data_IF_708708077902
#
_entry.id   IF_708708077902
#
_cell.length_a   1.000
_cell.length_b   1.000
_cell.length_c   1.000
_cell.angle_alpha   90.00
_cell.angle_beta   90.00
_cell.angle_gamma   90.00
#
_symmetry.space_group_name_H-M   'P 1'
#
loop_
_entity.id
_entity.type
_entity.pdbx_description
1 polymer ?
#
# COMPACT_ATOMS: atom_id res chain seq x y z
N UNK A 1 -19.20 -49.43 39.28
CA UNK A 1 -20.82 -49.43 39.16
C UNK A 1 -21.32 -48.33 39.59
N UNK A 2 -21.86 -47.63 38.75
CA UNK A 2 -22.30 -46.11 39.26
C UNK A 2 -23.71 -46.61 38.56
N UNK A 3 -24.92 -46.28 39.37
CA UNK A 3 -25.78 -45.04 38.89
C UNK A 3 -26.17 -43.44 39.45
N UNK A 4 -26.66 -42.88 38.29
CA UNK A 4 -26.37 -41.33 38.34
C UNK A 4 -27.96 -40.71 38.97
N UNK A 5 -27.96 -39.65 38.81
CA UNK A 5 -29.07 -38.50 39.06
C UNK A 5 -29.79 -37.98 40.63
N UNK A 6 -29.84 -36.84 40.63
CA UNK A 6 -30.87 -36.36 41.72
C UNK A 6 -30.50 -34.27 41.81
N UNK A 7 -30.94 -33.75 41.21
CA UNK A 7 -30.88 -32.24 41.31
C UNK A 7 -32.61 -32.08 42.34
N UNK A 8 -33.33 -30.83 42.38
CA UNK A 8 -32.42 -29.78 43.41
C UNK A 8 -33.84 -29.40 44.11
N UNK A 9 -33.93 -27.91 44.86
CA UNK A 9 -33.05 -27.26 45.83
C UNK A 9 -33.46 -27.31 47.77
N UNK A 10 -33.96 -26.63 48.02
CA UNK A 10 -34.04 -25.43 48.24
C UNK A 10 -34.42 -24.61 50.00
N UNK A 11 -34.12 -23.50 49.67
CA UNK A 11 -34.65 -22.15 50.71
C UNK A 11 -34.34 -22.77 52.69
N UNK A 12 -33.37 -21.61 52.92
CA UNK A 12 -33.57 -20.86 54.30
C UNK A 12 -31.84 -20.31 53.95
N UNK A 13 -32.48 -18.98 54.20
CA UNK A 13 -32.79 -18.01 54.49
C UNK A 13 -32.30 -17.36 56.23
N UNK A 14 -31.30 -16.52 55.85
CA UNK A 14 -30.06 -15.79 57.00
C UNK A 14 -29.97 -14.70 55.94
N UNK A 15 -30.58 -13.16 56.73
CA UNK A 15 -29.78 -12.17 55.78
C UNK A 15 -29.33 -11.30 56.61
N UNK A 16 -28.25 -10.25 56.23
CA UNK A 16 -28.04 -9.05 56.17
C UNK A 16 -27.69 -7.84 55.16
N UNK A 17 -28.06 -6.48 55.28
CA UNK A 17 -28.73 -5.35 54.65
C UNK A 17 -26.90 -5.53 53.93
N UNK A 18 -27.24 -4.31 52.80
CA UNK A 18 -26.16 -3.05 52.19
C UNK A 18 -26.95 -2.73 51.74
N UNK A 19 -26.63 -1.23 51.76
CA UNK A 19 -27.26 -0.37 50.48
C UNK A 19 -27.63 -0.45 48.78
N UNK A 20 -28.56 0.27 48.73
CA UNK A 20 -29.19 0.69 47.46
C UNK A 20 -28.69 2.05 46.50
N UNK A 21 -27.95 1.08 45.41
CA UNK A 21 -26.96 2.27 44.74
C UNK A 21 -25.97 2.00 43.43
N UNK A 22 -27.93 2.31 42.15
CA UNK A 22 -27.77 2.84 40.62
C UNK A 22 -26.25 2.25 40.17
N UNK A 23 -26.21 1.70 39.02
CA UNK A 23 -25.53 1.85 38.02
C UNK A 23 -24.33 1.30 37.22
N UNK A 24 -23.94 0.77 36.56
CA UNK A 24 -22.77 0.10 36.06
C UNK A 24 -22.62 1.41 34.90
N UNK A 25 -20.94 1.61 34.64
CA UNK A 25 -20.22 1.06 33.72
C UNK A 25 -18.73 0.37 33.98
N UNK A 26 -18.14 -0.19 33.08
CA UNK A 26 -17.48 -0.83 32.75
C UNK A 26 -15.92 0.08 32.86
N UNK A 27 -14.75 -0.65 33.60
CA UNK A 27 -13.49 0.21 33.02
C UNK A 27 -12.65 -0.94 32.52
N UNK A 28 -11.75 -0.27 31.16
CA UNK A 28 -10.60 -1.14 30.50
C UNK A 28 -9.70 -1.34 31.70
N UNK A 29 -9.21 -2.06 31.50
CA UNK A 29 -7.43 -1.82 32.06
C UNK A 29 -6.76 -1.38 31.52
N UNK A 30 -6.04 -0.34 32.73
CA UNK A 30 -4.90 0.91 32.36
C UNK A 30 -3.25 -0.37 31.28
N UNK A 31 -3.49 0.32 30.40
CA UNK A 31 -1.87 -0.03 30.23
C UNK A 31 -0.85 0.99 29.71
N UNK A 32 -0.28 1.50 30.46
CA UNK A 32 0.11 3.22 30.51
C UNK A 32 1.65 2.36 29.34
N UNK A 33 1.45 3.07 28.22
CA UNK A 33 2.72 3.32 27.01
C UNK A 33 2.85 4.16 26.52
N UNK A 34 3.49 5.66 26.90
CA UNK A 34 3.46 6.46 25.97
C UNK A 34 4.45 6.43 24.63
N UNK A 35 3.53 6.78 23.81
CA UNK A 35 3.94 7.35 22.31
C UNK A 35 3.29 8.30 22.07
N UNK A 36 3.38 9.09 22.28
CA UNK A 36 2.65 10.90 22.01
C UNK A 36 2.51 10.83 20.50
N UNK A 37 1.84 10.75 19.89
CA UNK A 37 0.87 11.34 17.97
C UNK A 37 0.18 12.39 18.39
N UNK A 38 0.74 13.73 18.96
CA UNK A 38 -0.60 14.83 19.05
C UNK A 38 -0.94 15.43 17.44
N UNK A 39 -2.37 15.39 17.13
CA UNK A 39 -2.32 14.94 15.40
C UNK A 39 -2.01 16.84 15.11
N UNK A 40 -1.37 17.00 15.73
CA UNK A 40 -0.89 18.69 14.57
C UNK A 40 -1.35 18.88 13.49
N UNK A 41 -2.23 18.85 12.57
CA UNK A 41 -3.23 19.63 11.57
C UNK A 41 -2.68 21.11 11.39
N UNK A 42 -1.62 21.26 10.90
CA UNK A 42 -0.91 22.97 10.87
C UNK A 42 -0.81 23.22 9.26
N UNK A 43 -2.05 23.65 8.72
CA UNK A 43 -1.74 24.98 7.67
C UNK A 43 -0.80 25.23 6.68
N UNK A 44 -0.89 23.77 6.01
CA UNK A 44 -0.11 23.93 4.64
C UNK A 44 -0.98 24.82 3.58
N UNK A 45 0.25 25.92 3.22
CA UNK A 45 -0.64 27.07 2.45
C UNK A 45 -0.22 27.28 1.44
N UNK A 46 -1.50 27.26 0.30
CA UNK A 46 -1.72 27.52 -1.12
C UNK A 46 -1.41 28.18 -1.68
N UNK A 47 0.28 28.64 -1.39
CA UNK A 47 1.24 29.52 -2.33
C UNK A 47 2.39 28.57 -2.27
N UNK A 48 2.69 27.62 -1.94
CA UNK A 48 4.07 27.10 -2.10
C UNK A 48 4.43 26.28 -3.20
N UNK A 49 3.33 25.93 -3.71
CA UNK A 49 3.28 24.61 -4.61
C UNK A 49 3.98 25.03 -6.22
N UNK A 50 4.32 26.44 -6.36
CA UNK A 50 4.87 27.42 -7.57
C UNK A 50 5.95 27.09 -7.31
N UNK A 51 6.95 26.54 -6.30
CA UNK A 51 8.50 26.64 -5.84
C UNK A 51 8.99 25.32 -6.59
N UNK A 52 7.87 24.15 -6.61
CA UNK A 52 8.71 22.88 -6.90
C UNK A 52 8.78 22.81 -8.63
N UNK A 53 8.43 23.90 -9.52
CA UNK A 53 8.62 23.44 -11.05
C UNK A 53 9.72 24.10 -11.33
N UNK A 54 10.26 24.71 -11.31
CA UNK A 54 12.08 25.51 -11.28
C UNK A 54 13.23 24.81 -11.20
N UNK A 55 12.34 23.04 -11.05
CA UNK A 55 13.76 22.44 -11.45
C UNK A 55 14.19 22.14 -13.19
N UNK A 56 14.51 23.14 -13.44
CA UNK A 56 15.45 23.69 -14.79
C UNK A 56 16.24 23.63 -14.66
N UNK A 57 17.16 24.04 -14.61
CA UNK A 57 18.65 24.31 -13.93
C UNK A 57 19.63 23.82 -12.87
N UNK A 58 19.77 22.58 -12.67
CA UNK A 58 20.56 21.75 -11.66
C UNK A 58 20.81 20.24 -12.06
N UNK A 59 22.19 20.09 -11.41
CA UNK A 59 22.27 18.05 -11.97
C UNK A 59 21.69 17.38 -11.34
N UNK A 60 21.00 16.51 -12.68
CA UNK A 60 20.41 15.49 -12.06
C UNK A 60 20.31 14.88 -10.78
N UNK A 61 21.62 14.46 -10.88
CA UNK A 61 21.83 13.54 -9.35
C UNK A 61 21.81 14.20 -8.16
N UNK A 62 22.04 15.47 -7.92
CA UNK A 62 21.79 15.86 -6.85
C UNK A 62 20.56 16.38 -6.71
N UNK A 63 19.58 16.55 -7.41
CA UNK A 63 18.03 16.56 -7.24
C UNK A 63 17.50 15.43 -5.88
N UNK A 64 17.48 14.19 -6.73
CA UNK A 64 16.77 13.49 -6.01
C UNK A 64 17.26 12.99 -4.74
N UNK A 65 18.61 12.87 -4.34
CA UNK A 65 18.67 12.70 -2.83
C UNK A 65 18.33 14.16 -2.18
N UNK A 66 18.06 15.05 -2.74
CA UNK A 66 18.09 16.19 -1.92
C UNK A 66 16.09 16.52 -1.71
N UNK A 67 15.35 16.01 -2.61
CA UNK A 67 14.43 15.30 -2.30
C UNK A 67 13.33 14.58 -1.81
N UNK A 68 14.38 13.37 -1.81
CA UNK A 68 13.75 12.21 -0.99
C UNK A 68 14.51 12.77 0.54
N UNK A 69 14.82 13.30 0.76
CA UNK A 69 15.80 13.91 2.00
C UNK A 69 14.77 15.21 2.49
N UNK A 70 13.84 15.78 1.73
CA UNK A 70 13.31 16.96 2.46
C UNK A 70 12.04 16.62 2.62
N UNK A 71 11.06 15.87 2.02
CA UNK A 71 9.79 15.19 2.06
C UNK A 71 9.43 14.47 3.05
N UNK A 72 9.60 14.16 4.22
CA UNK A 72 8.87 13.02 5.00
C UNK A 72 7.61 12.64 4.80
N UNK A 73 6.98 13.66 4.51
CA UNK A 73 5.28 13.37 4.13
C UNK A 73 4.88 14.40 2.48
N UNK A 74 4.92 13.39 1.61
CA UNK A 74 4.37 13.63 0.75
C UNK A 74 2.96 13.55 0.36
N UNK A 75 2.28 14.08 -0.04
CA UNK A 75 0.69 13.71 -0.43
C UNK A 75 0.54 12.86 -1.81
N UNK A 76 -0.30 11.74 -1.91
CA UNK A 76 -0.09 10.70 -3.22
C UNK A 76 -0.47 11.46 -4.33
N UNK A 77 -0.71 12.55 -4.74
CA UNK A 77 -0.91 13.60 -5.57
C UNK A 77 0.57 14.09 -5.98
N UNK A 78 1.59 14.33 -5.37
CA UNK A 78 2.54 14.84 -4.92
C UNK A 78 3.97 13.55 -5.05
N UNK A 79 3.67 12.33 -4.84
CA UNK A 79 4.19 11.17 -5.21
C UNK A 79 4.15 10.51 -6.49
N UNK A 80 2.53 10.89 -6.95
CA UNK A 80 2.60 10.39 -8.60
C UNK A 80 3.31 11.62 -9.21
N UNK A 81 3.21 12.62 -8.86
CA UNK A 81 4.12 13.44 -9.89
C UNK A 81 5.73 13.47 -9.65
N UNK A 82 6.47 12.96 -8.26
CA UNK A 82 7.52 13.00 -8.46
C UNK A 82 7.90 11.09 -9.38
N UNK A 83 7.00 10.48 -9.04
CA UNK A 83 6.92 9.11 -9.85
C UNK A 83 7.52 9.07 -11.45
N UNK A 84 5.94 9.69 -11.83
CA UNK A 84 6.22 10.15 -13.23
C UNK A 84 7.37 10.81 -14.07
N UNK A 85 7.97 11.92 -12.88
CA UNK A 85 8.96 12.77 -13.20
C UNK A 85 10.32 11.88 -13.35
N UNK A 86 10.48 10.62 -12.42
CA UNK A 86 11.31 9.52 -12.02
C UNK A 86 10.97 8.55 -13.64
N UNK A 87 9.78 8.13 -13.76
CA UNK A 87 9.65 7.77 -15.41
C UNK A 87 9.71 8.32 -16.52
N UNK A 88 9.84 9.71 -16.47
CA UNK A 88 10.73 10.58 -17.64
C UNK A 88 12.08 10.08 -17.67
N UNK A 89 12.93 9.15 -16.47
CA UNK A 89 14.43 9.24 -16.45
C UNK A 89 14.89 8.42 -17.44
N UNK A 90 16.06 8.21 -18.18
CA UNK A 90 16.32 7.14 -18.33
C UNK A 90 17.20 6.29 -17.90
N UNK A 91 17.16 6.53 -16.75
CA UNK A 91 17.88 5.41 -15.86
C UNK A 91 17.71 5.83 -14.37
N UNK A 92 16.95 4.98 -13.44
CA UNK A 92 17.24 5.54 -11.70
C UNK A 92 17.82 4.03 -11.23
N UNK A 93 18.44 4.37 -10.26
CA UNK A 93 19.50 3.75 -9.52
C UNK A 93 18.85 2.80 -8.13
N UNK A 94 19.01 1.19 -8.32
CA UNK A 94 18.18 0.52 -7.73
C UNK A 94 18.42 0.83 -6.29
N UNK A 95 19.30 1.89 -5.66
CA UNK A 95 19.39 2.10 -4.45
C UNK A 95 18.33 3.61 -4.26
N UNK A 96 17.88 4.12 -5.38
CA UNK A 96 16.78 5.16 -5.39
C UNK A 96 15.71 4.67 -4.83
N UNK A 97 15.63 3.36 -5.72
CA UNK A 97 14.34 2.84 -6.04
C UNK A 97 13.70 1.88 -4.36
N UNK A 98 15.54 1.67 -3.94
CA UNK A 98 14.79 1.11 -1.87
C UNK A 98 14.46 1.94 -1.63
N UNK A 99 14.86 3.36 -1.57
CA UNK A 99 14.66 4.61 -0.47
C UNK A 99 13.56 4.81 -0.55
N UNK A 100 13.13 5.22 -1.53
CA UNK A 100 11.64 5.17 -2.06
C UNK A 100 10.45 4.87 -1.72
N UNK A 101 10.79 3.01 -1.99
CA UNK A 101 10.14 2.04 -0.89
C UNK A 101 9.82 2.30 0.13
N UNK A 102 11.12 2.29 0.93
CA UNK A 102 11.20 2.77 2.21
C UNK A 102 10.83 3.64 2.91
N UNK A 103 10.49 4.81 2.12
CA UNK A 103 10.02 6.27 3.07
C UNK A 103 8.98 6.30 2.52
N UNK A 104 8.56 5.86 1.72
CA UNK A 104 6.91 6.21 0.84
C UNK A 104 5.98 4.91 1.18
N UNK A 105 6.48 4.01 1.19
CA UNK A 105 5.65 2.63 1.28
C UNK A 105 4.53 2.45 0.15
N UNK A 106 5.43 2.97 -0.66
CA UNK A 106 4.22 2.64 -2.22
C UNK A 106 3.82 1.50 -2.67
N UNK A 107 3.70 0.43 -2.35
CA UNK A 107 3.44 -0.96 -2.03
C UNK A 107 1.93 -0.96 -1.67
N UNK A 108 1.74 -0.11 -0.73
CA UNK A 108 0.65 -0.22 0.15
C UNK A 108 0.18 1.36 0.07
N UNK A 109 -0.07 2.46 -0.59
CA UNK A 109 -0.32 3.13 -1.03
C UNK A 109 -1.56 3.15 -1.95
N UNK A 110 -2.20 4.18 -2.54
CA UNK A 110 -3.38 3.69 -3.33
C UNK A 110 -2.76 3.42 -4.90
N UNK A 111 -3.86 3.22 -5.94
CA UNK A 111 -4.06 2.56 -6.95
C UNK A 111 -3.02 2.91 -8.14
N UNK A 112 -3.38 4.46 -7.68
CA UNK A 112 -2.49 5.47 -8.42
C UNK A 112 -0.86 5.69 -8.64
N UNK A 113 -0.46 5.81 -7.17
CA UNK A 113 0.72 5.67 -6.68
C UNK A 113 1.30 3.96 -6.82
N UNK A 114 0.43 3.12 -6.64
CA UNK A 114 0.83 1.63 -6.66
C UNK A 114 1.04 1.49 -7.95
N UNK A 115 0.10 1.92 -9.12
CA UNK A 115 0.68 2.01 -10.50
C UNK A 115 1.79 2.29 -10.75
N UNK A 116 1.97 3.47 -11.28
CA UNK A 116 3.81 4.35 -11.16
C UNK A 116 4.53 3.70 -10.74
N UNK A 117 4.72 3.13 -9.24
CA UNK A 117 5.56 2.12 -8.94
C UNK A 117 6.15 1.02 -9.76
N UNK A 118 5.14 0.75 -9.91
CA UNK A 118 4.36 -0.57 -11.02
C UNK A 118 5.42 -0.53 -12.37
N UNK A 119 5.36 0.70 -12.68
CA UNK A 119 6.00 1.15 -14.10
C UNK A 119 6.80 1.27 -13.87
N UNK A 120 7.88 1.97 -13.05
CA UNK A 120 9.26 2.28 -12.56
C UNK A 120 10.15 0.68 -12.19
N UNK A 121 9.23 -0.33 -11.56
CA UNK A 121 10.00 -1.49 -11.11
C UNK A 121 10.18 -2.10 -12.71
N UNK A 122 8.86 -2.31 -13.58
CA UNK A 122 9.10 -2.95 -15.05
C UNK A 122 10.38 -1.97 -15.73
N UNK A 123 9.61 -0.54 -15.71
CA UNK A 123 10.83 0.16 -16.83
C UNK A 123 12.38 -0.15 -16.54
N UNK A 124 12.66 -0.01 -14.87
CA UNK A 124 13.99 -0.24 -14.49
C UNK A 124 14.42 -1.78 -13.96
N UNK A 125 13.81 -2.72 -14.51
CA UNK A 125 13.71 -4.18 -14.20
C UNK A 125 14.27 -4.08 -12.92
N UNK A 126 13.49 -4.13 -11.82
CA UNK A 126 13.91 -3.91 -10.33
C UNK A 126 13.59 -5.18 -9.81
N UNK A 127 13.74 -6.60 -10.19
CA UNK A 127 13.45 -7.87 -10.24
C UNK A 127 13.47 -7.91 -8.53
N UNK A 128 13.76 -7.28 -7.60
CA UNK A 128 13.69 -7.00 -5.76
C UNK A 128 12.08 -6.86 -5.61
N UNK A 129 11.32 -6.15 -6.73
CA UNK A 129 10.22 -5.55 -6.16
C UNK A 129 8.85 -5.94 -7.22
N UNK A 130 8.76 -7.49 -8.27
CA UNK A 130 8.24 -8.35 -9.07
C UNK A 130 6.72 -8.68 -8.02
N UNK A 131 7.22 -8.63 -7.02
CA UNK A 131 6.18 -9.23 -6.16
C UNK A 131 5.10 -8.14 -6.29
N UNK A 132 5.14 -6.88 -6.00
CA UNK A 132 5.01 -5.85 -5.98
C UNK A 132 3.49 -5.63 -7.55
N UNK A 133 4.49 -5.94 -8.57
CA UNK A 133 3.76 -6.00 -9.65
C UNK A 133 2.52 -7.77 -9.77
N UNK A 134 2.95 -8.40 -9.49
CA UNK A 134 2.10 -9.31 -8.85
C UNK A 134 1.41 -9.26 -7.99
N UNK A 135 1.15 -8.40 -7.22
CA UNK A 135 -0.13 -7.89 -6.22
C UNK A 135 -0.79 -7.35 -7.12
N UNK A 136 0.02 -6.18 -7.66
CA UNK A 136 -1.00 -4.96 -8.47
C UNK A 136 -1.70 -6.01 -9.79
N UNK A 137 -0.86 -6.47 -10.39
CA UNK A 137 -1.77 -7.24 -11.66
C UNK A 137 -2.89 -8.33 -10.96
N UNK A 138 -3.28 -8.35 -9.56
CA UNK A 138 -4.00 -9.61 -9.05
C UNK A 138 -5.04 -8.23 -8.65
N UNK A 139 -4.87 -7.24 -8.13
CA UNK A 139 -5.75 -6.22 -7.30
C UNK A 139 -6.22 -5.24 -8.12
N UNK A 140 -5.26 -4.64 -8.56
CA UNK A 140 -6.05 -3.39 -9.68
C UNK A 140 -6.06 -3.43 -11.08
N UNK A 141 -6.69 -4.74 -11.51
CA UNK A 141 -6.71 -5.33 -12.42
C UNK A 141 -7.64 -4.31 -14.20
N UNK A 142 -8.08 -3.58 -13.62
CA UNK A 142 -8.32 -2.43 -14.64
C UNK A 142 -7.02 -1.25 -15.22
N UNK A 143 -6.50 -1.29 -14.50
CA UNK A 143 -5.25 -0.89 -14.50
C UNK A 143 -4.09 -1.35 -14.92
N UNK A 144 -4.05 -2.63 -14.24
CA UNK A 144 -3.24 -3.78 -14.39
C UNK A 144 -3.08 -3.83 -16.15
N UNK A 145 -4.05 -3.81 -17.17
CA UNK A 145 -3.94 -3.64 -18.82
C UNK A 145 -2.82 -3.32 -18.97
N UNK A 146 -2.40 -1.98 -18.65
CA UNK A 146 -1.43 -1.02 -19.14
C UNK A 146 -0.05 -1.76 -18.71
N UNK A 147 -0.28 -2.22 -17.82
CA UNK A 147 1.16 -2.54 -17.35
C UNK A 147 1.41 -4.07 -17.89
N UNK A 148 0.05 -5.28 -18.42
CA UNK A 148 0.34 -5.94 -19.08
C UNK A 148 1.18 -5.83 -20.43
N UNK A 149 1.04 -4.93 -21.48
CA UNK A 149 1.21 -4.07 -22.06
C UNK A 149 2.96 -3.69 -21.96
N UNK A 150 3.33 -3.35 -20.92
CA UNK A 150 4.57 -2.45 -20.49
C UNK A 150 5.44 -4.24 -20.22
N UNK A 151 4.70 -5.05 -19.73
CA UNK A 151 5.69 -6.14 -19.14
C UNK A 151 6.02 -6.74 -20.69
N UNK A 152 5.29 -6.99 -21.80
CA UNK A 152 4.93 -7.47 -23.29
C UNK A 152 6.30 -6.45 -23.85
N UNK A 153 6.35 -5.22 -24.47
CA UNK A 153 7.10 -4.04 -24.88
C UNK A 153 8.58 -4.56 -23.68
N UNK A 154 8.52 -4.99 -23.19
CA UNK A 154 10.10 -5.47 -21.93
C UNK A 154 10.68 -6.96 -23.14
N UNK A 155 12.14 -6.51 -23.24
CA UNK A 155 12.41 -7.78 -23.89
C UNK A 155 13.45 -8.77 -23.13
N UNK A 156 12.99 -8.85 -22.02
CA UNK A 156 13.26 -9.46 -20.15
C UNK A 156 12.26 -10.71 -20.51
N UNK A 157 12.57 -11.71 -20.65
CA UNK A 157 11.88 -13.05 -20.83
C UNK A 157 11.16 -13.18 -18.90
N UNK A 158 11.71 -12.64 -18.13
CA UNK A 158 11.46 -12.85 -16.62
C UNK A 158 10.00 -11.68 -16.29
N UNK A 159 10.44 -10.69 -17.19
CA UNK A 159 8.73 -9.94 -17.22
C UNK A 159 7.55 -10.13 -17.82
N UNK A 160 8.17 -11.22 -18.88
CA UNK A 160 7.05 -12.46 -19.77
C UNK A 160 6.71 -12.93 -19.02
N UNK A 161 7.41 -14.16 -18.46
CA UNK A 161 7.07 -15.08 -17.68
C UNK A 161 5.81 -14.51 -16.37
N UNK A 162 6.47 -13.25 -15.56
CA UNK A 162 5.78 -12.78 -14.68
C UNK A 162 4.57 -12.81 -15.43
N UNK A 163 3.95 -12.05 -16.52
CA UNK A 163 2.85 -11.33 -17.15
C UNK A 163 1.85 -12.31 -16.82
N UNK A 164 2.75 -13.55 -17.59
CA UNK A 164 1.87 -14.41 -18.06
C UNK A 164 1.22 -15.50 -17.07
N UNK A 165 1.95 -16.08 -16.07
CA UNK A 165 1.37 -16.51 -15.05
C UNK A 165 0.62 -15.51 -14.08
N UNK A 166 0.45 -14.32 -14.20
CA UNK A 166 -0.07 -13.40 -13.31
C UNK A 166 -1.47 -13.34 -14.22
N UNK A 167 -1.21 -13.57 -15.33
CA UNK A 167 -2.73 -13.91 -16.06
C UNK A 167 -3.33 -14.92 -15.84
N UNK A 168 -2.21 -16.08 -16.33
CA UNK A 168 -3.12 -17.04 -15.66
C UNK A 168 -3.87 -17.46 -14.48
N UNK A 169 -3.24 -16.71 -13.24
CA UNK A 169 -3.98 -16.74 -11.99
C UNK A 169 -5.44 -15.44 -11.65
N UNK A 170 -5.33 -14.76 -12.69
CA UNK A 170 -6.24 -13.46 -12.54
C UNK A 170 -7.51 -13.30 -13.89
N UNK A 171 -6.98 -14.15 -14.65
CA UNK A 171 -7.86 -14.14 -15.83
C UNK A 171 -9.53 -14.43 -15.66
N UNK A 172 -10.03 -15.31 -14.61
CA UNK A 172 -11.44 -15.53 -14.70
C UNK A 172 -12.08 -14.59 -13.33
N UNK A 173 -11.34 -13.70 -12.64
CA UNK A 173 -11.80 -12.51 -11.93
C UNK A 173 -11.88 -11.34 -12.87
N UNK A 174 -11.01 -10.95 -13.91
CA UNK A 174 -10.66 -10.22 -14.72
C UNK A 174 -12.26 -10.20 -15.58
N UNK A 175 -12.76 -9.10 -16.00
CA UNK A 175 -13.46 -8.92 -17.16
C UNK A 175 -13.05 -9.66 -18.14
N UNK A 176 -14.22 -10.27 -19.11
CA UNK A 176 -14.30 -11.16 -19.83
C UNK A 176 -13.83 -9.89 -21.18
N UNK A 177 -13.70 -8.49 -21.46
CA UNK A 177 -13.48 -7.58 -22.11
C UNK A 177 -11.54 -7.25 -22.01
N UNK A 178 -11.37 -7.01 -20.98
CA UNK A 178 -9.97 -6.93 -20.33
C UNK A 178 -9.04 -8.17 -20.33
N UNK A 179 -9.72 -9.49 -20.29
CA UNK A 179 -9.07 -10.84 -20.54
C UNK A 179 -9.31 -11.43 -21.94
N UNK A 180 -9.39 -10.54 -22.44
CA UNK A 180 -9.05 -10.62 -24.10
C UNK A 180 -7.76 -10.00 -24.55
N UNK A 181 -8.35 -8.59 -24.27
CA UNK A 181 -7.00 -7.74 -23.98
C UNK A 181 -5.91 -8.49 -23.91
N UNK A 182 -5.78 -9.06 -22.43
CA UNK A 182 -4.87 -9.32 -21.92
C UNK A 182 -4.59 -10.25 -22.56
N UNK A 183 -4.62 -11.57 -23.30
CA UNK A 183 -5.07 -13.10 -23.64
C UNK A 183 -3.87 -12.07 -25.19
N UNK A 184 -4.61 -11.37 -26.18
CA UNK A 184 -4.15 -11.03 -27.48
C UNK A 184 -2.26 -10.03 -27.00
N UNK A 185 -2.05 -9.66 -26.08
CA UNK A 185 -0.65 -9.34 -26.12
C UNK A 185 0.45 -10.58 -25.03
N UNK A 186 -0.21 -11.34 -24.81
CA UNK A 186 0.73 -12.60 -24.11
C UNK A 186 0.77 -13.58 -25.08
N UNK A 187 -0.05 -14.42 -26.26
CA UNK A 187 0.30 -15.68 -26.97
C UNK A 187 0.01 -15.56 -28.55
#
# INVERSE_FOLDING_TARGET
SDPIWGHPPPCACTGREAAAGQGPPARPLQWVGELGVEARGARFGKREVGVLLDLRKVSSYQRHLKLISCFSFLLPDQLVLLLEHLLEQKTVTPRTLQSLERTYHLSEQDAEVRHRWCELIVKHKYTKAYRDVEKFLQEDQAMGIYLYGELMLSEDPRQQHLARRCFELSREQMDRSSAAVVAEMLF
#
